data_IF_379593389110
#
_entry.id   IF_379593389110
#
_cell.length_a   1.000
_cell.length_b   1.000
_cell.length_c   1.000
_cell.angle_alpha   90.00
_cell.angle_beta   90.00
_cell.angle_gamma   90.00
#
_symmetry.space_group_name_H-M   'P 1'
#
loop_
_entity.id
_entity.type
_entity.pdbx_description
1 polymer ?
#
# COMPACT_ATOMS: atom_id res chain seq x y z
N UNK A 1 -10.44 6.46 -15.26
CA UNK A 1 -9.57 5.09 -15.18
C UNK A 1 -8.82 5.41 -13.72
N UNK A 2 -8.30 4.20 -12.79
CA UNK A 2 -8.22 4.21 -11.55
C UNK A 2 -6.83 3.68 -11.45
N UNK A 3 -6.20 3.30 -11.31
CA UNK A 3 -5.08 1.58 -10.79
C UNK A 3 -5.36 1.68 -9.11
N UNK A 4 -5.05 0.79 -8.32
CA UNK A 4 -5.36 0.33 -7.10
C UNK A 4 -4.81 1.39 -6.35
N UNK A 5 -3.32 1.38 -6.70
CA UNK A 5 -2.68 2.67 -5.66
C UNK A 5 -3.10 4.00 -6.07
N UNK A 6 -3.66 4.33 -6.86
CA UNK A 6 -4.14 5.91 -7.49
C UNK A 6 -2.76 6.51 -8.61
N UNK A 7 -2.17 5.52 -9.26
CA UNK A 7 -1.25 6.34 -9.94
C UNK A 7 -1.80 7.58 -10.89
N UNK A 8 -3.16 7.32 -11.33
CA UNK A 8 -3.97 8.65 -11.85
C UNK A 8 -4.25 9.45 -10.81
N UNK A 9 -3.82 9.63 -9.61
CA UNK A 9 -4.40 10.43 -8.64
C UNK A 9 -3.44 10.52 -7.42
N UNK A 10 -2.20 10.80 -7.35
CA UNK A 10 -1.70 10.71 -5.77
C UNK A 10 -1.42 11.81 -5.45
N UNK A 11 -1.74 12.17 -3.66
CA UNK A 11 -1.59 13.24 -2.95
C UNK A 11 -2.28 14.88 -3.15
N UNK A 12 -2.84 15.10 -2.16
CA UNK A 12 -2.86 16.57 -1.96
C UNK A 12 -1.64 17.31 -1.39
N UNK A 13 -0.83 18.06 -2.83
CA UNK A 13 0.14 19.02 -2.48
C UNK A 13 -0.39 20.22 -1.77
N UNK A 14 0.02 20.43 -0.33
CA UNK A 14 -0.38 21.43 0.58
C UNK A 14 0.75 22.70 0.17
N UNK A 15 0.56 23.67 -0.13
CA UNK A 15 1.53 24.75 -0.93
C UNK A 15 0.99 25.55 0.32
N UNK A 16 2.46 25.75 0.70
CA UNK A 16 1.64 27.03 2.29
C UNK A 16 3.23 28.45 1.80
N UNK A 17 2.73 28.86 1.43
CA UNK A 17 3.39 30.22 1.00
C UNK A 17 3.44 31.20 2.09
N UNK A 18 4.92 31.71 2.50
CA UNK A 18 4.93 32.77 3.13
C UNK A 18 5.72 33.88 2.10
N UNK A 19 5.36 34.86 2.44
CA UNK A 19 5.73 35.84 1.91
C UNK A 19 7.73 36.39 1.21
N UNK A 20 8.06 34.94 1.40
CA UNK A 20 9.83 35.01 0.77
C UNK A 20 10.04 33.87 0.67
N UNK A 21 9.38 32.81 0.76
CA UNK A 21 9.47 31.09 0.40
C UNK A 21 8.41 30.56 -0.21
N UNK A 22 8.59 29.90 -1.00
CA UNK A 22 8.13 28.79 -1.07
C UNK A 22 8.26 27.63 -0.66
N UNK A 23 7.11 27.26 -0.09
CA UNK A 23 7.33 26.14 1.44
C UNK A 23 5.98 25.19 0.70
N UNK A 24 6.33 23.61 0.84
CA UNK A 24 5.52 22.60 -0.14
C UNK A 24 5.57 21.59 0.83
N UNK A 25 4.26 21.17 1.09
CA UNK A 25 4.07 20.14 2.14
C UNK A 25 3.37 18.68 1.77
N UNK A 26 3.44 17.70 1.71
CA UNK A 26 3.14 16.51 0.52
C UNK A 26 2.97 15.01 1.75
N UNK A 27 1.48 15.30 1.91
CA UNK A 27 0.55 14.34 2.63
C UNK A 27 0.69 13.00 2.37
N UNK A 28 0.94 11.63 2.96
CA UNK A 28 0.19 10.39 2.43
C UNK A 28 -1.32 10.30 2.19
N UNK A 29 -1.78 10.04 1.57
CA UNK A 29 -3.48 9.67 1.44
C UNK A 29 -3.45 8.57 2.05
N UNK A 30 -3.87 8.14 3.00
CA UNK A 30 -4.83 6.95 3.08
C UNK A 30 -6.76 7.03 2.96
N UNK A 31 -7.09 6.28 2.57
CA UNK A 31 -8.88 6.42 2.99
C UNK A 31 -8.97 7.28 4.07
N UNK A 32 -9.05 8.62 4.32
CA UNK A 32 -9.56 9.09 5.78
C UNK A 32 -10.96 8.99 5.51
N UNK A 33 -11.21 8.18 6.85
CA UNK A 33 -12.76 7.46 6.73
C UNK A 33 -13.35 8.72 7.74
N UNK A 34 -14.36 9.49 6.95
CA UNK A 34 -15.03 10.94 8.05
C UNK A 34 -16.16 9.54 8.60
N UNK A 35 -16.11 9.77 9.93
CA UNK A 35 -16.49 9.13 10.73
C UNK A 35 -17.71 10.42 11.02
N UNK A 36 -18.89 9.76 10.63
CA UNK A 36 -20.03 10.37 10.87
C UNK A 36 -21.45 9.45 10.34
N UNK A 37 -22.46 9.33 10.72
CA UNK A 37 -24.18 8.69 10.83
C UNK A 37 -24.23 7.54 9.47
N UNK A 38 -24.96 7.23 10.35
CA UNK A 38 -25.53 6.44 11.68
C UNK A 38 -26.35 5.26 11.94
N UNK A 39 -26.02 4.84 13.18
CA UNK A 39 -27.32 3.60 13.27
C UNK A 39 -28.21 3.67 14.02
N UNK A 40 -29.54 2.58 13.28
CA UNK A 40 -31.06 2.54 14.19
C UNK A 40 -31.99 3.26 13.36
N UNK A 41 -33.60 2.73 12.68
CA UNK A 41 -34.09 3.09 13.29
C UNK A 41 -35.53 3.72 12.67
N UNK A 42 -36.53 2.75 11.87
CA UNK A 42 -37.91 3.32 11.92
C UNK A 42 -38.58 3.89 11.45
N UNK A 43 -39.79 3.83 10.54
CA UNK A 43 -40.97 3.97 10.00
C UNK A 43 -41.43 5.26 10.25
N UNK A 44 -41.64 6.20 9.22
CA UNK A 44 -43.12 6.91 8.99
C UNK A 44 -42.93 7.82 8.08
N UNK A 45 -43.58 8.61 7.22
CA UNK A 45 -44.18 9.27 6.18
C UNK A 45 -44.31 10.81 6.96
N UNK A 46 -44.39 11.42 5.45
CA UNK A 46 -44.91 13.11 5.54
C UNK A 46 -44.41 14.45 5.44
N UNK A 47 -44.42 14.74 4.05
CA UNK A 47 -44.83 16.12 3.38
C UNK A 47 -43.95 17.43 3.79
N UNK A 48 -43.67 18.04 2.89
CA UNK A 48 -43.49 19.90 2.66
C UNK A 48 -41.93 19.85 2.36
N UNK A 49 -42.69 20.81 1.43
CA UNK A 49 -41.33 21.74 0.06
C UNK A 49 -41.08 22.97 1.23
N UNK A 50 -40.03 23.26 0.92
CA UNK A 50 -39.51 24.08 0.06
C UNK A 50 -38.15 24.54 0.11
N UNK A 51 -36.88 25.18 -0.48
CA UNK A 51 -35.72 25.66 -0.85
C UNK A 51 -34.83 25.97 0.08
N UNK A 52 -33.67 25.34 -0.26
CA UNK A 52 -32.18 26.20 -0.65
C UNK A 52 -31.02 25.31 -1.20
N UNK A 53 -31.18 25.78 -2.14
CA UNK A 53 -30.16 24.97 -3.04
C UNK A 53 -28.47 25.06 -2.53
N UNK A 54 -27.96 23.80 -1.75
CA UNK A 54 -26.76 23.65 -1.61
C UNK A 54 -26.30 22.73 -2.80
N UNK A 55 -25.57 23.20 -3.85
CA UNK A 55 -24.91 22.83 -4.70
C UNK A 55 -23.84 21.45 -4.18
N UNK A 56 -23.74 20.74 -4.65
CA UNK A 56 -22.88 19.50 -4.42
C UNK A 56 -21.41 19.76 -3.80
N UNK A 57 -21.32 19.25 -2.57
CA UNK A 57 -19.25 19.62 -2.42
C UNK A 57 -19.06 18.62 -2.93
N UNK A 58 -17.86 18.09 -3.65
CA UNK A 58 -16.49 17.72 -4.15
C UNK A 58 -16.35 17.21 -2.94
N UNK A 59 -17.04 15.69 -2.12
CA UNK A 59 -16.02 15.49 -1.24
C UNK A 59 -14.74 15.16 -1.35
N UNK A 60 -13.59 16.48 -1.33
CA UNK A 60 -12.56 15.70 -1.46
C UNK A 60 -11.71 15.34 -0.08
N UNK A 61 -10.50 14.75 -0.20
CA UNK A 61 -10.04 14.32 0.81
C UNK A 61 -9.42 15.23 1.84
N UNK A 62 -9.34 15.26 2.70
CA UNK A 62 -8.54 15.24 4.10
C UNK A 62 -7.97 16.99 3.66
N UNK A 63 -9.02 17.83 4.51
CA UNK A 63 -8.35 19.03 5.09
C UNK A 63 -9.61 19.28 5.83
N UNK A 64 -9.52 20.64 7.02
CA UNK A 64 -10.59 20.98 7.42
C UNK A 64 -10.55 22.29 6.36
N UNK A 65 -12.30 22.99 6.47
CA UNK A 65 -12.52 23.85 6.01
C UNK A 65 -11.80 24.99 5.15
N UNK A 66 -10.92 25.19 6.69
CA UNK A 66 -9.91 26.25 6.74
C UNK A 66 -8.90 25.99 6.11
N UNK A 67 -8.11 24.66 6.40
CA UNK A 67 -7.32 24.44 5.15
C UNK A 67 -7.18 24.55 3.36
N UNK A 68 -9.04 24.39 3.09
CA UNK A 68 -8.71 24.51 1.46
C UNK A 68 -9.18 25.77 1.35
N UNK A 69 -9.68 26.23 2.46
CA UNK A 69 -9.39 28.20 1.93
C UNK A 69 -7.98 28.72 2.35
N UNK A 70 -7.14 28.58 2.48
CA UNK A 70 -6.13 29.40 2.74
C UNK A 70 -4.72 28.54 2.34
N UNK A 71 -4.47 27.01 2.18
CA UNK A 71 -3.83 26.71 1.31
C UNK A 71 -3.74 26.19 0.37
N UNK A 72 -3.19 26.62 -1.08
CA UNK A 72 -3.44 25.61 -2.34
C UNK A 72 -3.34 24.22 -2.46
N UNK A 73 -4.06 23.68 -2.53
CA UNK A 73 -4.10 22.37 -2.60
C UNK A 73 -4.15 21.62 -3.80
N UNK A 74 -3.39 21.05 -4.86
CA UNK A 74 -3.43 20.29 -5.88
C UNK A 74 -3.15 19.01 -5.71
N UNK A 75 -3.58 18.46 -6.77
CA UNK A 75 -3.18 16.40 -7.04
C UNK A 75 -2.18 16.74 -7.85
N UNK A 76 -1.60 15.33 -7.45
CA UNK A 76 -0.57 15.06 -8.15
C UNK A 76 -1.22 13.70 -9.47
N UNK A 77 -0.41 14.13 -10.72
CA UNK A 77 -1.31 13.27 -11.67
C UNK A 77 -0.25 12.40 -12.20
N UNK A 78 0.49 11.23 -12.14
CA UNK A 78 2.20 10.38 -12.28
C UNK A 78 1.62 10.15 -13.74
N UNK A 79 0.90 10.49 -14.22
CA UNK A 79 1.02 10.18 -16.07
C UNK A 79 0.96 11.54 -16.73
N UNK A 80 0.70 13.00 -16.15
CA UNK A 80 0.72 13.93 -16.80
C UNK A 80 2.63 14.32 -17.00
N UNK A 81 2.71 13.91 -18.16
CA UNK A 81 4.14 14.37 -18.05
C UNK A 81 4.46 15.75 -18.18
N UNK A 82 3.26 16.87 -18.55
CA UNK A 82 3.65 18.08 -18.27
C UNK A 82 3.65 18.54 -17.17
N UNK A 83 3.60 17.77 -15.76
CA UNK A 83 3.86 18.36 -14.48
C UNK A 83 4.98 17.78 -14.25
N UNK A 84 5.81 16.74 -14.78
CA UNK A 84 7.35 16.44 -14.19
C UNK A 84 8.39 17.12 -15.06
N UNK A 85 9.56 16.83 -14.12
CA UNK A 85 10.33 16.74 -14.57
C UNK A 85 11.54 15.71 -14.53
N UNK A 86 12.75 15.94 -15.37
CA UNK A 86 13.94 14.55 -15.46
C UNK A 86 15.09 15.31 -15.03
N UNK A 87 15.01 14.24 -14.06
CA UNK A 87 16.39 14.69 -12.95
C UNK A 87 17.34 13.92 -13.48
N UNK A 88 17.49 12.89 -14.10
CA UNK A 88 18.66 11.89 -14.88
C UNK A 88 18.34 10.64 -14.31
N UNK A 89 19.45 9.45 -14.02
CA UNK A 89 19.16 7.80 -13.70
C UNK A 89 19.66 7.36 -12.81
N UNK A 90 19.12 6.95 -11.84
CA UNK A 90 20.01 6.12 -10.89
C UNK A 90 21.26 5.46 -11.24
N UNK A 91 22.06 4.58 -10.13
CA UNK A 91 23.12 3.39 -10.57
C UNK A 91 22.41 2.52 -11.15
N UNK A 92 20.92 2.15 -11.20
CA UNK A 92 20.49 1.08 -11.58
C UNK A 92 19.61 1.88 -12.78
N UNK A 93 19.97 2.28 -13.57
CA UNK A 93 19.69 2.91 -14.30
C UNK A 93 17.98 3.07 -14.59
N UNK A 94 17.01 3.39 -13.49
CA UNK A 94 15.62 4.15 -13.07
C UNK A 94 15.63 5.51 -13.84
N UNK A 95 15.08 5.64 -14.80
CA UNK A 95 14.75 7.25 -14.65
C UNK A 95 14.02 7.85 -13.88
N UNK A 96 14.25 8.91 -13.67
CA UNK A 96 14.11 9.70 -12.39
C UNK A 96 13.52 11.10 -12.52
N UNK A 97 12.07 11.06 -13.11
CA UNK A 97 10.95 11.95 -13.58
C UNK A 97 10.24 12.52 -12.31
N UNK A 98 10.42 13.31 -11.65
CA UNK A 98 9.18 13.61 -10.40
C UNK A 98 8.51 14.90 -10.86
N UNK A 99 7.39 15.31 -9.97
CA UNK A 99 6.65 16.39 -10.29
C UNK A 99 7.52 17.74 -9.55
N UNK A 100 7.40 18.83 -10.89
CA UNK A 100 8.43 19.41 -11.01
C UNK A 100 7.91 20.90 -10.15
N UNK A 101 6.51 21.17 -8.98
CA UNK A 101 6.10 21.58 -7.92
C UNK A 101 7.11 21.20 -7.01
N UNK A 102 7.42 19.91 -6.67
CA UNK A 102 8.17 19.44 -5.92
C UNK A 102 9.84 19.95 -6.22
N UNK A 103 10.18 19.52 -7.31
CA UNK A 103 11.70 19.92 -7.18
C UNK A 103 12.03 21.12 -7.45
N UNK A 104 11.12 22.33 -7.64
CA UNK A 104 11.23 23.62 -7.71
C UNK A 104 10.86 24.08 -6.47
N UNK A 105 10.60 23.53 -5.35
CA UNK A 105 10.23 24.22 -3.98
C UNK A 105 11.66 24.83 -3.07
N UNK A 106 11.07 26.08 -2.89
CA UNK A 106 12.36 26.35 -1.52
C UNK A 106 12.57 25.88 -0.29
N UNK A 107 11.47 25.35 0.31
CA UNK A 107 11.42 24.34 1.40
C UNK A 107 10.56 22.80 1.05
N UNK A 108 11.02 21.98 1.00
CA UNK A 108 10.17 20.46 0.76
C UNK A 108 10.16 19.91 2.51
N UNK A 109 8.86 19.64 2.20
CA UNK A 109 7.97 19.21 3.45
C UNK A 109 7.35 17.42 2.98
N UNK A 110 7.80 16.63 3.13
CA UNK A 110 6.89 15.38 3.56
C UNK A 110 6.42 15.08 4.89
N UNK A 111 5.11 14.46 4.70
CA UNK A 111 4.18 14.07 5.90
C UNK A 111 3.79 12.39 5.09
N UNK A 112 4.27 11.97 6.49
CA UNK A 112 4.32 10.65 5.84
C UNK A 112 3.30 9.42 7.00
N UNK A 113 2.96 8.35 7.37
CA UNK A 113 2.24 7.53 7.88
C UNK A 113 3.94 6.30 7.63
N UNK A 114 4.61 5.98 9.02
CA UNK A 114 4.98 5.16 8.94
C UNK A 114 4.92 3.56 9.95
N UNK A 115 4.33 2.38 8.76
CA UNK A 115 4.31 1.18 9.12
C UNK A 115 5.16 0.44 8.31
N UNK A 116 4.75 -0.83 8.42
CA UNK A 116 5.69 -1.80 7.69
C UNK A 116 5.04 -1.77 6.24
N UNK A 117 6.27 -2.15 5.61
CA UNK A 117 5.16 -2.30 4.27
C UNK A 117 6.19 -3.36 3.84
N UNK A 118 5.98 -4.35 2.55
CA UNK A 118 5.49 -5.67 2.19
C UNK A 118 6.71 -5.53 0.86
N UNK A 119 7.24 -4.48 1.05
CA UNK A 119 8.73 -4.15 -0.42
C UNK A 119 9.58 -3.18 0.17
N UNK A 120 9.07 -2.33 1.20
CA UNK A 120 9.85 -1.36 1.14
C UNK A 120 10.91 -1.02 2.37
N UNK A 121 10.46 -2.20 3.13
CA UNK A 121 10.55 -2.00 4.89
C UNK A 121 9.10 -1.42 5.60
N UNK A 122 9.57 -0.21 5.42
CA UNK A 122 8.48 0.53 5.89
C UNK A 122 8.04 1.95 5.07
N UNK A 123 6.94 2.15 5.22
CA UNK A 123 6.70 3.38 4.76
C UNK A 123 6.99 4.87 5.03
N UNK A 124 6.78 6.14 4.65
CA UNK A 124 6.95 7.13 5.24
C UNK A 124 8.18 7.10 4.83
N UNK A 125 8.41 8.99 5.18
CA UNK A 125 9.96 9.27 4.43
C UNK A 125 10.23 9.27 2.93
N UNK A 126 11.28 8.84 2.51
CA UNK A 126 11.43 8.72 1.18
C UNK A 126 10.30 8.07 0.09
N UNK A 127 9.50 7.46 0.89
CA UNK A 127 8.75 6.89 0.15
C UNK A 127 7.26 7.84 -0.55
N UNK A 128 7.11 9.16 0.36
CA UNK A 128 6.38 9.95 0.21
C UNK A 128 6.89 10.83 -1.22
N UNK A 129 8.22 10.76 -1.38
CA UNK A 129 9.07 11.56 -2.89
C UNK A 129 8.90 10.42 -3.70
N UNK A 130 9.18 8.86 -3.69
CA UNK A 130 8.77 8.21 -4.37
C UNK A 130 8.60 6.84 -3.93
N UNK A 131 7.07 6.25 -4.59
CA UNK A 131 6.71 6.51 -5.74
C UNK A 131 5.89 8.00 -5.85
N UNK A 132 5.64 8.15 -4.13
CA UNK A 132 4.87 9.49 -4.03
C UNK A 132 4.47 10.87 -5.07
N UNK A 133 5.39 11.90 -5.51
CA UNK A 133 5.31 12.73 -6.51
C UNK A 133 5.74 12.23 -8.03
N UNK A 134 6.80 11.09 -8.08
CA UNK A 134 7.67 10.70 -9.19
C UNK A 134 6.28 10.39 -10.38
N UNK A 135 6.64 10.26 -11.65
CA UNK A 135 6.46 9.98 -12.55
C UNK A 135 5.72 8.22 -12.85
N UNK A 136 4.90 7.87 -13.75
CA UNK A 136 4.27 7.22 -13.73
C UNK A 136 5.74 5.92 -14.43
N UNK A 137 6.91 6.33 -15.22
CA UNK A 137 8.25 5.65 -15.41
C UNK A 137 8.78 5.77 -14.25
N UNK A 138 8.87 6.54 -13.91
CA UNK A 138 9.70 6.29 -12.45
C UNK A 138 9.15 4.86 -11.41
N UNK A 139 8.10 4.98 -11.33
CA UNK A 139 7.04 4.32 -10.33
C UNK A 139 6.69 3.10 -11.30
N UNK A 140 6.80 2.93 -12.37
CA UNK A 140 6.93 1.51 -12.80
C UNK A 140 8.77 1.04 -13.29
N UNK A 141 9.12 1.83 -12.84
CA UNK A 141 10.99 1.04 -12.81
C UNK A 141 11.49 0.85 -11.69
N UNK A 142 11.09 1.14 -10.66
CA UNK A 142 11.28 0.67 -9.30
C UNK A 142 10.25 -0.22 -8.61
N UNK A 143 9.49 -0.51 -9.14
CA UNK A 143 8.33 -1.91 -9.10
C UNK A 143 8.68 -2.92 -10.65
N UNK A 144 9.57 -2.89 -10.85
CA UNK A 144 9.86 -3.72 -11.89
C UNK A 144 10.44 -5.22 -10.95
N UNK A 145 10.13 -6.15 -11.74
CA UNK A 145 10.18 -7.57 -11.22
C UNK A 145 11.80 -7.91 -10.99
N UNK A 146 12.72 -7.50 -11.43
CA UNK A 146 14.07 -7.66 -11.33
C UNK A 146 14.68 -6.73 -9.76
N UNK A 147 13.88 -6.01 -9.93
CA UNK A 147 14.35 -5.41 -8.30
C UNK A 147 13.73 -5.35 -6.93
N UNK A 148 12.22 -6.40 -7.38
CA UNK A 148 11.52 -6.89 -6.14
C UNK A 148 12.15 -8.23 -5.83
N UNK A 149 12.37 -8.83 -6.87
CA UNK A 149 12.46 -10.48 -6.30
C UNK A 149 13.83 -10.89 -5.47
N UNK A 150 14.48 -9.39 -4.88
CA UNK A 150 15.80 -9.45 -4.45
C UNK A 150 14.93 -9.55 -2.29
N UNK A 151 15.96 -10.65 -1.92
CA UNK A 151 15.12 -11.42 -0.98
C UNK A 151 15.24 -9.99 0.59
N UNK A 152 16.25 -8.81 -0.01
CA UNK A 152 15.66 -8.05 1.14
C UNK A 152 14.62 -6.44 0.42
N UNK A 153 14.05 -7.09 -0.77
CA UNK A 153 13.01 -6.24 -0.92
C UNK A 153 11.27 -6.97 -0.06
N UNK A 154 11.59 -6.87 1.37
CA UNK A 154 10.56 -7.47 2.01
C UNK A 154 9.81 -6.13 3.32
N UNK A 155 9.23 -6.85 3.91
CA UNK A 155 8.59 -6.06 5.50
C UNK A 155 9.37 -6.25 5.94
N UNK A 156 9.38 -5.04 6.52
CA UNK A 156 10.40 -4.61 7.89
C UNK A 156 11.77 -4.60 7.37
N UNK A 157 12.42 -4.90 6.65
CA UNK A 157 14.08 -4.39 5.86
C UNK A 157 13.70 -3.26 5.63
N UNK A 158 15.34 -2.29 6.10
CA UNK A 158 15.40 -0.84 5.78
C UNK A 158 16.80 -1.82 5.32
N UNK A 159 18.10 -2.33 5.74
CA UNK A 159 19.15 -2.56 5.80
C UNK A 159 19.60 -3.29 4.75
N UNK A 160 20.01 -3.15 3.52
CA UNK A 160 20.01 -4.19 2.76
C UNK A 160 19.01 -4.36 1.52
N UNK A 161 17.43 -3.40 2.16
CA UNK A 161 16.66 -3.44 0.74
C UNK A 161 16.62 -2.81 -0.06
N UNK A 162 16.92 -3.12 -1.50
CA UNK A 162 17.63 -3.24 -2.68
C UNK A 162 16.53 -1.70 -2.93
N UNK A 163 14.52 -2.04 -2.98
CA UNK A 163 13.96 -1.02 -2.92
C UNK A 163 14.17 0.67 -2.23
N UNK A 164 14.50 -0.08 -0.85
CA UNK A 164 14.89 1.55 0.28
C UNK A 164 15.81 2.15 -0.08
N UNK A 165 17.01 1.60 -0.96
CA UNK A 165 18.18 2.46 -1.51
C UNK A 165 17.95 3.04 -3.05
N UNK A 166 17.12 1.87 -3.79
CA UNK A 166 16.81 3.14 -4.55
C UNK A 166 16.12 4.11 -4.61
N UNK A 167 14.58 4.08 -3.25
CA UNK A 167 13.87 5.12 -3.56
C UNK A 167 15.05 6.49 -2.38
N UNK A 168 15.71 6.18 -1.78
CA UNK A 168 17.46 7.06 -1.04
C UNK A 168 17.62 7.62 -2.03
N UNK A 169 18.27 7.16 -3.22
CA UNK A 169 19.19 7.35 -4.33
C UNK A 169 18.26 8.75 -5.21
N UNK A 170 16.85 8.35 -5.25
CA UNK A 170 15.84 8.97 -6.19
C UNK A 170 15.46 10.61 -4.92
N UNK A 171 15.39 10.28 -3.63
CA UNK A 171 15.64 11.46 -2.90
C UNK A 171 16.53 12.12 -2.44
N UNK A 172 18.46 11.70 -3.06
CA UNK A 172 18.86 12.62 -3.04
C UNK A 172 19.25 13.52 -4.04
N UNK A 173 18.82 13.15 -4.86
CA UNK A 173 18.77 14.04 -6.50
C UNK A 173 17.68 15.39 -6.63
N UNK A 174 16.79 15.43 -5.34
CA UNK A 174 16.07 16.70 -5.31
C UNK A 174 16.66 17.14 -4.12
N UNK A 175 17.85 17.04 -3.57
CA UNK A 175 18.71 17.71 -2.09
C UNK A 175 17.47 17.79 -0.83
N UNK A 176 17.53 18.47 0.25
CA UNK A 176 17.74 18.60 1.57
C UNK A 176 15.74 19.12 1.16
N UNK A 177 15.19 17.78 2.27
CA UNK A 177 13.73 17.51 2.35
C UNK A 177 13.76 17.43 3.67
N UNK A 178 12.81 17.70 4.35
CA UNK A 178 12.35 17.49 5.82
C UNK A 178 11.25 16.87 5.90
N UNK A 179 10.85 15.74 7.05
CA UNK A 179 9.79 14.95 6.94
C UNK A 179 9.31 14.92 8.38
N UNK A 180 8.13 14.82 8.05
CA UNK A 180 7.26 14.91 9.77
C UNK A 180 6.77 13.49 9.31
N UNK A 181 7.37 12.71 10.56
CA UNK A 181 6.82 11.20 10.59
C UNK A 181 5.52 10.88 11.62
N UNK A 182 4.58 10.38 11.19
CA UNK A 182 3.40 9.99 11.98
C UNK A 182 3.30 8.39 12.27
N UNK A 183 3.19 7.88 13.39
CA UNK A 183 3.04 6.62 13.48
C UNK A 183 1.48 6.43 14.49
N UNK A 184 0.53 5.90 14.41
CA UNK A 184 -0.84 5.92 14.80
C UNK A 184 -0.90 4.30 15.51
N UNK A 185 -1.79 4.15 16.40
CA UNK A 185 -2.60 2.89 17.19
C UNK A 185 -3.61 2.58 16.74
N UNK A 186 -3.84 1.40 16.89
CA UNK A 186 -4.93 0.19 16.37
C UNK A 186 -6.34 1.45 16.53
N UNK A 187 -6.25 2.42 17.32
CA UNK A 187 -7.54 3.56 17.44
C UNK A 187 -7.46 4.74 16.23
N UNK A 188 -6.71 4.44 15.26
CA UNK A 188 -5.70 5.60 14.62
C UNK A 188 -5.28 7.00 15.31
N UNK A 189 -5.14 6.90 16.54
CA UNK A 189 -4.36 7.99 17.40
C UNK A 189 -2.75 7.87 16.91
N UNK A 190 -2.81 9.13 16.42
CA UNK A 190 -1.00 9.63 16.96
C UNK A 190 -0.60 9.20 17.91
N UNK A 191 0.53 8.40 18.12
CA UNK A 191 1.42 7.40 18.63
C UNK A 191 2.69 8.21 18.87
N UNK A 192 3.07 8.66 17.99
CA UNK A 192 4.52 9.15 17.61
C UNK A 192 4.26 10.21 16.57
N UNK A 193 5.15 11.09 16.58
CA UNK A 193 5.08 12.72 15.86
C UNK A 193 6.87 12.67 15.68
N UNK A 194 7.62 12.84 14.82
CA UNK A 194 8.48 13.87 14.77
C UNK A 194 8.53 14.45 13.20
N UNK A 195 9.79 15.66 13.40
CA UNK A 195 10.39 16.16 12.39
C UNK A 195 11.63 16.21 12.20
N UNK A 196 12.41 16.33 11.01
CA UNK A 196 13.81 16.31 11.48
C UNK A 196 14.54 16.00 9.41
N UNK A 197 15.44 15.82 9.28
CA UNK A 197 15.88 15.78 8.44
C UNK A 197 15.60 14.01 7.45
N UNK A 198 14.96 14.44 6.21
CA UNK A 198 14.26 13.21 5.65
C UNK A 198 14.78 11.59 6.02
N UNK A 199 16.13 11.23 6.26
CA UNK A 199 16.35 10.19 6.34
C UNK A 199 16.39 9.93 8.25
N UNK A 200 17.25 11.02 8.19
CA UNK A 200 17.17 10.43 10.26
C UNK A 200 16.20 10.55 11.22
N UNK A 201 15.41 11.18 10.60
CA UNK A 201 13.91 11.57 11.09
C UNK A 201 12.94 10.20 11.14
N UNK A 202 13.08 9.58 9.68
CA UNK A 202 12.35 8.35 9.38
C UNK A 202 12.80 6.80 9.93
N UNK A 203 13.91 7.10 10.00
CA UNK A 203 15.02 6.24 10.92
C UNK A 203 14.55 6.05 12.52
N UNK A 204 14.16 7.16 12.88
CA UNK A 204 13.93 7.23 14.40
C UNK A 204 12.66 6.83 14.67
N UNK A 205 11.98 7.45 13.64
CA UNK A 205 9.65 6.78 13.61
C UNK A 205 10.10 4.97 13.25
N UNK A 206 10.75 4.56 12.59
CA UNK A 206 11.67 3.06 12.38
C UNK A 206 11.38 2.07 13.21
N UNK A 207 12.49 2.86 13.99
CA UNK A 207 12.95 2.88 15.38
C UNK A 207 11.76 2.54 16.36
N UNK A 208 11.08 3.31 16.41
CA UNK A 208 9.50 3.58 17.55
C UNK A 208 8.81 1.97 17.35
N UNK A 209 8.41 2.17 15.87
CA UNK A 209 7.18 1.56 15.55
C UNK A 209 7.29 -0.13 15.42
N UNK A 210 8.87 -0.52 15.20
CA UNK A 210 9.64 -1.47 14.61
C UNK A 210 9.22 -3.01 16.00
N UNK A 211 9.42 -2.17 17.66
CA UNK A 211 8.95 -3.04 18.58
C UNK A 211 7.42 -3.55 18.88
N UNK A 212 6.45 -2.69 18.18
CA UNK A 212 5.25 -3.20 18.14
C UNK A 212 4.89 -4.00 17.35
N UNK A 213 5.85 -3.46 15.66
CA UNK A 213 4.62 -4.25 14.22
C UNK A 213 5.56 -5.59 13.88
N UNK A 214 6.67 -5.88 14.13
CA UNK A 214 7.57 -7.43 14.31
C UNK A 214 7.23 -8.21 15.68
N UNK A 215 6.94 -9.51 15.55
CA UNK A 215 6.70 -10.24 16.10
C UNK A 215 7.50 -11.73 16.14
N UNK A 216 8.30 -11.53 16.85
CA UNK A 216 9.52 -12.89 16.77
C UNK A 216 7.96 -13.93 17.31
N UNK A 217 8.68 -15.04 16.05
CA UNK A 217 7.64 -16.61 17.07
C UNK A 217 8.76 -17.70 16.57
N UNK A 218 8.60 -18.89 17.54
CA UNK A 218 9.95 -19.70 17.62
C UNK A 218 9.76 -20.76 16.75
N UNK A 219 8.77 -20.74 15.66
CA UNK A 219 8.22 -21.75 14.70
C UNK A 219 7.60 -21.27 14.31
N UNK A 220 8.06 -22.14 12.65
CA UNK A 220 6.96 -21.81 11.31
C UNK A 220 5.57 -22.71 11.55
N UNK A 221 4.34 -22.54 10.71
CA UNK A 221 3.51 -23.38 10.94
C UNK A 221 2.72 -23.33 9.46
N UNK A 222 2.18 -24.96 9.64
CA UNK A 222 1.48 -25.90 8.31
C UNK A 222 0.28 -24.53 8.39
N UNK A 223 -0.71 -23.93 9.12
CA UNK A 223 -1.61 -23.49 9.09
C UNK A 223 -1.87 -22.17 9.58
N UNK A 224 -1.58 -21.34 8.89
CA UNK A 224 -1.86 -19.81 8.88
C UNK A 224 -2.92 -19.11 8.77
N UNK A 225 -3.64 -18.05 9.60
CA UNK A 225 -4.51 -17.36 9.15
C UNK A 225 -4.39 -15.74 9.34
N UNK A 226 -4.31 -15.14 8.54
CA UNK A 226 -4.50 -13.68 8.33
C UNK A 226 -5.68 -12.87 8.13
N UNK A 227 -5.63 -11.89 7.89
CA UNK A 227 -6.55 -10.80 7.55
C UNK A 227 -5.84 -9.38 6.61
N UNK A 228 -6.69 -8.86 6.01
CA UNK A 228 -6.08 -7.47 5.06
C UNK A 228 -6.54 -6.16 6.13
N UNK A 229 -6.70 -6.37 7.73
CA UNK A 229 -6.92 -5.63 8.37
C UNK A 229 -8.26 -4.88 8.60
N UNK A 230 -9.39 -5.45 7.88
CA UNK A 230 -10.20 -4.64 7.62
C UNK A 230 -10.13 -3.11 7.20
N UNK A 231 -11.82 -2.53 6.96
CA UNK A 231 -11.96 -1.21 6.05
C UNK A 231 -11.02 -0.26 6.72
N UNK A 232 -10.40 0.55 6.07
CA UNK A 232 -10.32 0.58 4.17
C UNK A 232 -9.19 -0.29 3.65
N UNK A 233 -8.36 -1.19 4.55
CA UNK A 233 -7.43 -1.66 4.01
C UNK A 233 -7.81 -3.00 3.24
N UNK A 234 -9.16 -3.54 3.45
CA UNK A 234 -9.46 -4.72 2.76
C UNK A 234 -10.44 -4.54 1.81
N UNK A 235 -10.63 -3.17 1.34
CA UNK A 235 -11.60 -2.82 0.24
C UNK A 235 -11.49 -3.31 -1.29
N UNK A 236 -10.39 -4.34 -1.57
CA UNK A 236 -10.57 -4.86 -2.53
C UNK A 236 -9.05 -5.62 -2.59
N UNK A 237 -9.50 -6.55 -3.80
CA UNK A 237 -8.59 -8.03 -3.29
C UNK A 237 -6.84 -7.62 -3.84
N UNK A 238 -6.73 -6.43 -4.86
CA UNK A 238 -5.22 -5.87 -4.69
C UNK A 238 -4.22 -5.56 -3.15
N UNK A 239 -5.72 -5.08 -2.09
CA UNK A 239 -4.66 -4.82 -1.12
C UNK A 239 -4.36 -5.54 -0.23
N UNK A 240 -5.33 -6.72 -0.36
CA UNK A 240 -5.38 -7.99 0.23
C UNK A 240 -4.17 -9.06 0.28
N UNK A 241 -3.37 -8.74 -0.89
CA UNK A 241 -2.20 -9.29 -0.74
C UNK A 241 -1.21 -8.78 -0.37
N UNK A 242 -0.78 -7.27 0.57
CA UNK A 242 0.13 -7.47 1.46
C UNK A 242 -0.38 -8.29 3.07
N UNK A 243 -1.35 -8.33 3.09
CA UNK A 243 -1.73 -9.48 4.32
C UNK A 243 -1.33 -11.02 3.89
N UNK A 244 -1.10 -11.36 3.08
CA UNK A 244 -0.61 -12.91 2.65
C UNK A 244 0.53 -12.76 2.40
N UNK A 245 1.70 -11.55 2.53
CA UNK A 245 2.94 -11.25 2.16
C UNK A 245 3.46 -11.11 3.67
N UNK A 246 2.89 -10.46 4.47
CA UNK A 246 3.06 -10.20 5.45
C UNK A 246 3.44 -11.70 6.33
N UNK A 247 2.74 -12.36 6.26
CA UNK A 247 2.30 -13.62 6.80
C UNK A 247 3.51 -14.58 5.96
N UNK A 248 4.33 -14.86 5.51
CA UNK A 248 5.04 -15.51 4.54
C UNK A 248 6.21 -15.79 5.65
N UNK A 249 6.98 -15.23 6.40
CA UNK A 249 8.20 -15.65 7.13
C UNK A 249 7.58 -16.67 8.16
N UNK A 250 6.35 -16.94 8.67
CA UNK A 250 5.80 -17.88 9.67
C UNK A 250 5.30 -19.20 8.51
N UNK A 251 4.89 -19.00 7.51
CA UNK A 251 4.49 -20.22 6.67
C UNK A 251 5.84 -21.34 6.29
N UNK A 252 5.36 -22.55 6.53
CA UNK A 252 5.87 -23.41 6.80
C UNK A 252 6.08 -24.16 5.46
N UNK A 253 6.71 -24.34 3.97
CA UNK A 253 6.57 -24.78 3.18
C UNK A 253 5.91 -25.74 2.36
N UNK A 254 4.68 -25.86 1.62
CA UNK A 254 4.17 -26.58 1.59
C UNK A 254 2.80 -26.38 2.22
N UNK A 255 2.49 -25.21 3.37
CA UNK A 255 1.64 -24.96 4.58
C UNK A 255 0.31 -24.28 3.57
N UNK A 256 -0.36 -23.88 4.81
CA UNK A 256 -2.16 -23.55 3.88
C UNK A 256 -1.71 -21.95 4.33
N UNK A 257 -2.20 -20.97 3.63
CA UNK A 257 -2.23 -19.81 4.36
C UNK A 257 -3.74 -18.91 4.15
N UNK A 258 -4.72 -18.94 4.92
CA UNK A 258 -6.10 -18.38 4.79
C UNK A 258 -6.28 -16.39 5.07
N UNK A 259 -6.45 -16.18 4.55
CA UNK A 259 -6.82 -14.59 4.17
C UNK A 259 -8.25 -14.44 4.18
N UNK A 260 -9.15 -13.34 4.86
CA UNK A 260 -9.88 -13.12 5.66
C UNK A 260 -9.85 -11.46 4.74
N UNK A 261 -11.14 -11.29 4.17
CA UNK A 261 -10.82 -10.07 3.26
C UNK A 261 -12.37 -9.63 2.69
N UNK A 262 -13.09 -8.72 2.97
CA UNK A 262 -13.98 -8.18 2.60
C UNK A 262 -14.60 -7.91 1.02
N UNK A 263 -13.24 -7.41 0.73
CA UNK A 263 -12.75 -7.15 -1.02
C UNK A 263 -14.20 -6.41 -1.81
N UNK A 264 -14.67 -5.64 -1.02
CA UNK A 264 -16.39 -4.52 -0.89
C UNK A 264 -15.85 -3.90 -2.75
N UNK A 265 -15.07 -3.60 -3.01
CA UNK A 265 -14.79 -2.44 -4.46
C UNK A 265 -14.12 -3.62 -5.37
N UNK A 266 -14.03 -5.04 -5.44
CA UNK A 266 -13.68 -5.51 -5.86
C UNK A 266 -12.52 -6.49 -6.46
N UNK A 267 -11.96 -6.30 -7.64
CA UNK A 267 -10.85 -7.17 -7.80
C UNK A 267 -9.55 -5.71 -7.46
N UNK A 268 -10.23 -4.65 -7.87
CA UNK A 268 -8.94 -3.81 -7.66
C UNK A 268 -9.02 -2.52 -8.79
N UNK A 269 -8.21 -2.30 -9.55
CA UNK A 269 -8.11 -1.32 -10.92
C UNK A 269 -8.02 -2.21 -12.18
N UNK A 270 -8.58 -2.03 -13.43
CA UNK A 270 -8.47 -2.21 -14.38
C UNK A 270 -7.15 -2.99 -15.10
N UNK A 271 -5.99 -1.98 -14.67
CA UNK A 271 -4.86 -2.44 -14.68
C UNK A 271 -4.23 -4.40 -14.19
N UNK A 272 -4.82 -3.84 -13.03
CA UNK A 272 -4.60 -5.32 -12.25
C UNK A 272 -5.24 -6.75 -12.26
N UNK A 273 -6.57 -6.51 -12.77
CA UNK A 273 -7.73 -7.21 -13.52
C UNK A 273 -6.80 -7.94 -14.61
N UNK A 274 -6.38 -6.97 -15.23
CA UNK A 274 -5.51 -7.54 -16.45
C UNK A 274 -4.38 -8.36 -16.19
N UNK A 275 -3.46 -7.85 -15.22
CA UNK A 275 -2.68 -8.66 -14.85
C UNK A 275 -3.12 -9.85 -14.19
N UNK A 276 -3.91 -9.91 -13.55
CA UNK A 276 -4.08 -11.22 -12.67
C UNK A 276 -5.27 -12.22 -13.71
N UNK A 277 -5.46 -11.39 -14.60
CA UNK A 277 -5.87 -12.24 -16.14
C UNK A 277 -5.01 -12.98 -16.97
N UNK A 278 -3.75 -12.13 -17.13
CA UNK A 278 -2.69 -12.77 -17.77
C UNK A 278 -2.05 -13.65 -16.86
N UNK A 279 -2.12 -14.01 -15.91
CA UNK A 279 -1.15 -14.70 -14.36
C UNK A 279 -2.36 -16.23 -14.38
N UNK A 280 -3.67 -15.91 -14.41
CA UNK A 280 -4.75 -17.03 -14.49
C UNK A 280 -4.48 -17.83 -15.85
N UNK A 281 -4.34 -17.10 -16.84
CA UNK A 281 -4.13 -17.44 -18.33
C UNK A 281 -3.02 -18.35 -18.68
N UNK A 282 -1.65 -17.65 -18.50
CA UNK A 282 -0.28 -18.07 -18.73
C UNK A 282 0.13 -19.20 -17.73
N UNK A 283 -0.49 -19.19 -16.26
CA UNK A 283 0.37 -19.39 -14.92
C UNK A 283 1.76 -18.54 -14.53
N UNK A 284 1.87 -19.18 -13.58
CA UNK A 284 3.30 -18.47 -12.58
C UNK A 284 4.36 -18.28 -13.34
N UNK A 285 4.77 -19.27 -13.78
CA UNK A 285 6.36 -19.58 -14.23
C UNK A 285 5.61 -19.01 -15.78
N UNK A 286 5.47 -18.56 -16.71
CA UNK A 286 5.25 -18.10 -17.69
C UNK A 286 5.39 -16.71 -17.55
N UNK A 287 4.07 -16.09 -16.38
CA UNK A 287 3.99 -14.93 -16.12
C UNK A 287 5.37 -14.33 -15.50
N UNK A 288 5.94 -15.04 -14.39
CA UNK A 288 7.49 -14.42 -14.28
C UNK A 288 8.74 -14.35 -15.13
N UNK A 289 8.29 -15.74 -16.09
CA UNK A 289 9.45 -15.15 -17.47
C UNK A 289 9.06 -13.75 -17.48
N UNK A 290 7.83 -13.65 -17.98
CA UNK A 290 7.75 -12.33 -19.29
C UNK A 290 7.69 -10.84 -18.01
N UNK A 291 7.50 -11.32 -16.74
CA UNK A 291 7.91 -9.53 -15.99
C UNK A 291 9.65 -9.54 -15.70
N UNK A 292 9.69 -10.72 -15.61
CA UNK A 292 11.86 -10.50 -14.92
C UNK A 292 12.48 -9.99 -16.12
N UNK A 293 12.31 -9.88 -17.59
CA UNK A 293 12.61 -9.33 -18.64
C UNK A 293 12.05 -7.76 -18.90
N UNK A 294 11.37 -7.44 -18.22
CA UNK A 294 10.71 -6.06 -18.12
C UNK A 294 11.93 -5.30 -17.32
N UNK A 295 12.39 -4.08 -18.31
CA UNK A 295 12.59 -2.54 -17.08
C UNK A 295 11.90 -1.92 -16.56
N UNK A 296 10.56 -1.83 -17.00
CA UNK A 296 9.60 -1.01 -16.27
C UNK A 296 8.59 -2.53 -15.81
N UNK A 297 8.20 -2.21 -15.01
CA UNK A 297 6.72 -3.27 -14.82
C UNK A 297 5.42 -2.15 -15.38
N UNK A 298 4.45 -3.22 -15.92
CA UNK A 298 2.80 -2.59 -16.11
C UNK A 298 2.30 -1.71 -15.01
N UNK A 299 1.45 -1.25 -14.73
CA UNK A 299 0.78 -0.64 -13.99
C UNK A 299 0.28 -1.88 -13.08
N UNK A 300 0.06 -1.75 -11.57
CA UNK A 300 -0.50 -2.80 -10.73
C UNK A 300 0.61 -4.17 -11.08
N UNK A 301 1.10 -4.24 -11.68
CA UNK A 301 1.95 -5.75 -12.17
C UNK A 301 2.65 -6.00 -10.68
N UNK A 302 3.48 -5.36 -10.24
CA UNK A 302 4.27 -6.11 -8.81
C UNK A 302 2.93 -6.56 -7.38
N UNK A 303 1.96 -5.99 -7.78
CA UNK A 303 1.25 -7.03 -7.02
C UNK A 303 1.22 -8.46 -6.98
N UNK A 304 0.94 -8.34 -7.98
CA UNK A 304 0.29 -9.85 -9.01
C UNK A 304 1.93 -10.32 -8.99
N UNK A 305 2.70 -9.95 -8.92
CA UNK A 305 4.18 -10.62 -8.56
C UNK A 305 4.85 -10.78 -7.37
N UNK A 306 4.15 -9.56 -6.17
CA UNK A 306 4.12 -10.44 -4.44
C UNK A 306 3.23 -11.18 -3.96
N UNK A 307 2.01 -11.48 -4.98
CA UNK A 307 1.05 -13.12 -4.52
C UNK A 307 2.08 -13.39 -4.60
N UNK A 308 2.78 -13.94 -6.02
CA UNK A 308 3.45 -15.42 -6.56
C UNK A 308 4.81 -15.48 -5.01
N UNK A 309 5.12 -14.34 -4.80
CA UNK A 309 6.07 -14.50 -3.39
C UNK A 309 5.40 -15.89 -2.11
N UNK A 310 4.31 -15.82 -1.83
CA UNK A 310 3.58 -16.39 -1.40
C UNK A 310 3.11 -17.92 -1.80
N UNK A 311 2.46 -17.41 -3.06
CA UNK A 311 2.35 -19.24 -3.57
C UNK A 311 3.58 -20.02 -4.24
N UNK A 312 4.64 -19.45 -4.25
CA UNK A 312 5.87 -20.57 -4.21
C UNK A 312 5.74 -21.33 -2.55
N UNK A 313 5.77 -20.71 -1.72
CA UNK A 313 5.78 -21.38 -0.29
C UNK A 313 4.58 -22.30 0.20
N UNK A 314 3.20 -22.05 -0.45
CA UNK A 314 2.25 -22.67 0.01
C UNK A 314 1.11 -22.14 -0.49
N UNK A 315 -0.44 -23.40 -0.33
CA UNK A 315 -1.50 -22.33 -0.61
C UNK A 315 -2.05 -21.84 0.11
N UNK A 316 -2.56 -20.75 -0.46
CA UNK A 316 -3.44 -19.65 -0.43
C UNK A 316 -4.72 -19.73 -0.59
N UNK A 317 -5.70 -19.30 0.66
CA UNK A 317 -6.90 -19.67 0.51
C UNK A 317 -7.64 -18.67 0.78
N UNK A 318 -8.72 -17.78 0.08
CA UNK A 318 -9.80 -16.69 0.06
C UNK A 318 -10.50 -16.85 0.87
N UNK A 319 -11.02 -15.97 1.74
CA UNK A 319 -12.27 -16.23 2.09
C UNK A 319 -12.69 -14.31 2.56
N UNK A 320 -13.67 -13.94 1.36
CA UNK A 320 -14.26 -12.77 0.89
C UNK A 320 -16.23 -13.29 0.85
N UNK A 321 -16.14 -12.16 1.34
CA UNK A 321 -18.18 -11.92 1.08
C UNK A 321 -18.66 -11.32 0.05
N UNK A 322 -17.83 -10.36 -0.54
CA UNK A 322 -18.09 -9.52 -1.70
C UNK A 322 -17.62 -9.49 -3.16
N UNK A 323 -16.79 -10.16 -3.42
CA UNK A 323 -16.22 -10.70 -4.83
C UNK A 323 -16.96 -11.72 -5.86
N UNK A 324 -17.71 -11.20 -6.75
CA UNK A 324 -18.48 -11.48 -7.98
C UNK A 324 -17.77 -13.05 -8.39
N UNK A 325 -18.48 -13.63 -9.40
CA UNK A 325 -17.95 -14.84 -9.74
C UNK A 325 -16.64 -14.77 -10.59
N UNK A 326 -16.52 -13.99 -11.30
CA UNK A 326 -15.88 -13.49 -12.11
C UNK A 326 -14.58 -12.92 -12.02
N UNK A 327 -14.46 -11.82 -11.00
CA UNK A 327 -13.70 -11.16 -9.94
C UNK A 327 -12.73 -13.00 -8.72
N UNK A 328 -14.02 -13.26 -8.67
CA UNK A 328 -12.92 -14.80 -7.96
C UNK A 328 -12.45 -15.32 -9.03
N UNK A 329 -12.24 -15.84 -10.23
CA UNK A 329 -11.68 -16.33 -11.02
C UNK A 329 -10.18 -15.82 -11.53
N UNK A 330 -10.48 -14.66 -11.52
CA UNK A 330 -9.21 -13.94 -11.52
C UNK A 330 -7.99 -13.90 -10.55
N UNK A 331 -8.89 -14.32 -8.91
CA UNK A 331 -7.63 -13.65 -7.76
C UNK A 331 -6.40 -14.50 -7.68
N UNK A 332 -6.38 -15.99 -8.62
CA UNK A 332 -5.29 -16.76 -9.09
C UNK A 332 -5.19 -17.77 -7.58
N UNK A 333 -5.82 -17.49 -6.78
CA UNK A 333 -5.65 -18.47 -5.23
C UNK A 333 -7.16 -19.28 -5.25
N UNK A 334 -7.56 -20.04 -4.04
CA UNK A 334 -8.45 -20.99 -3.99
C UNK A 334 -9.81 -19.74 -3.00
N UNK A 335 -10.40 -19.85 -3.59
CA UNK A 335 -11.77 -19.52 -3.32
C UNK A 335 -12.41 -20.20 -2.02
N UNK A 336 -12.78 -20.17 -0.87
CA UNK A 336 -13.55 -20.88 0.31
C UNK A 336 -14.59 -20.26 0.39
N UNK A 337 -15.75 -20.70 0.61
CA UNK A 337 -16.90 -20.45 1.21
C UNK A 337 -16.86 -20.47 3.13
N UNK A 338 -15.98 -21.46 3.49
CA UNK A 338 -16.33 -21.58 5.13
C UNK A 338 -15.10 -21.17 5.51
N UNK A 339 -14.65 -20.66 6.74
CA UNK A 339 -13.76 -19.97 7.05
C UNK A 339 -13.06 -21.94 7.82
N UNK A 340 -13.83 -21.80 9.43
CA UNK A 340 -14.13 -22.84 9.95
C UNK A 340 -13.77 -24.09 9.13
N UNK A 341 -14.68 -24.94 8.11
CA UNK A 341 -14.15 -26.05 7.61
C UNK A 341 -12.62 -26.09 7.10
N UNK A 342 -12.51 -25.02 6.35
CA UNK A 342 -11.10 -24.90 5.50
C UNK A 342 -10.37 -25.37 6.34
N UNK A 343 -10.07 -24.90 7.27
CA UNK A 343 -8.94 -24.88 8.64
C UNK A 343 -9.02 -25.99 8.94
N UNK A 344 -10.28 -26.65 9.43
CA UNK A 344 -10.27 -27.87 10.17
C UNK A 344 -9.76 -29.21 9.33
N UNK A 345 -10.39 -28.65 8.02
CA UNK A 345 -9.88 -29.61 6.94
C UNK A 345 -8.04 -29.60 7.30
N UNK A 346 -7.53 -28.25 6.65
CA UNK A 346 -6.20 -28.09 6.66
C UNK A 346 -5.49 -28.63 7.98
N UNK A 347 -5.95 -28.68 9.21
CA UNK A 347 -5.09 -29.24 10.59
C UNK A 347 -5.31 -30.89 10.15
N UNK A 348 -6.27 -31.07 9.90
CA UNK A 348 -6.43 -33.20 9.43
C UNK A 348 -5.38 -33.09 8.17
N UNK A 349 -5.22 -32.47 7.52
CA UNK A 349 -4.70 -33.36 5.95
C UNK A 349 -2.87 -32.76 6.54
N UNK A 350 -2.72 -31.67 7.42
CA UNK A 350 -0.86 -31.74 7.80
C UNK A 350 -1.06 -32.37 9.28
N UNK A 351 -1.65 -32.79 9.93
CA UNK A 351 -1.99 -33.81 10.79
C UNK A 351 -1.10 -32.77 12.20
N UNK A 352 -1.04 -31.66 12.16
CA UNK A 352 -0.96 -30.20 13.30
C UNK A 352 -1.83 -29.64 13.34
N UNK A 353 -1.86 -29.57 14.58
CA UNK A 353 -3.08 -29.13 15.27
C UNK A 353 -2.59 -27.30 15.68
N UNK A 354 -1.59 -26.94 15.66
CA UNK A 354 -0.77 -25.46 15.87
C UNK A 354 -1.55 -24.30 14.52
N UNK A 355 -2.27 -23.53 14.91
CA UNK A 355 -2.74 -22.44 14.53
C UNK A 355 -1.65 -21.21 14.30
N UNK A 356 -0.82 -20.31 13.25
CA UNK A 356 -0.72 -19.06 13.43
C UNK A 356 -1.88 -18.07 13.30
N UNK A 357 -2.44 -17.04 13.97
CA UNK A 357 -3.32 -16.16 13.80
C UNK A 357 -2.42 -14.93 13.86
N UNK A 358 -3.06 -14.39 12.31
CA UNK A 358 -1.98 -12.99 12.42
C UNK A 358 -3.67 -11.61 12.34
N UNK A 359 -4.18 -11.44 13.38
CA UNK A 359 -5.40 -10.55 13.20
C UNK A 359 -5.45 -9.37 11.91
N UNK A 360 -3.97 -8.52 12.03
CA UNK A 360 -4.10 -7.10 10.99
C UNK A 360 -2.89 -7.23 10.39
N UNK A 361 -3.06 -8.07 9.04
CA UNK A 361 -1.77 -8.88 8.41
C UNK A 361 -0.55 -7.65 8.49
N UNK A 362 -1.81 -6.80 7.38
CA UNK A 362 -0.44 -5.25 6.80
C UNK A 362 0.45 -4.56 8.46
N UNK A 363 -0.04 -4.73 9.43
CA UNK A 363 0.82 -3.87 10.42
C UNK A 363 1.28 -4.78 11.23
N UNK A 364 1.32 -6.69 11.39
CA UNK A 364 1.74 -7.36 12.23
C UNK A 364 2.68 -8.87 11.65
N UNK A 365 3.94 -8.47 11.57
CA UNK A 365 4.97 -8.88 11.00
C UNK A 365 5.39 -10.02 11.59
N UNK A 366 4.57 -11.05 11.54
CA UNK A 366 5.39 -12.11 12.49
C UNK A 366 6.92 -12.74 11.95
N UNK A 367 8.26 -13.11 12.15
CA UNK A 367 8.69 -13.27 12.00
C UNK A 367 9.79 -14.48 12.78
N UNK A 368 9.88 -15.56 12.21
CA UNK A 368 10.90 -17.12 12.65
C UNK A 368 11.69 -16.72 13.13
N UNK A 369 12.18 -17.10 14.39
CA UNK A 369 13.86 -16.76 14.78
C UNK A 369 13.85 -17.44 16.18
#
# INVERSE_FOLDING_TARGET
MKSAWGVDRVWPLYLITGHKKNIRVYPCSYPCVSALKKQTGGKSETGGKSETGRKGGTGGKGGSDRVMKTVKVENHFARNDEDHVLLGETRRGTPVKLDRRFVEADVRIVVGMVEPHFMAGYSGGRKVIAPGVAHSDTIRSIHAARLLEDQGADNCIIEGNPLHQELMEIAAMVGQCLAINVVIDERRRVSFLNLGDLEESHLEAVAFVRPFAEVLVPHRFKTVITSAAGYPLDKNYYQTVKGMVAALDVLEPGGNLFIVSECSEGIGSPEYGACQKRLVERGPDEFMGEILLKRQADIDEWETEMLLKVARVGKIHLYTGCLCAYDRNLTGVRNIESLDEAIRKSIAETGDSRVAVIPEGPYVIPRCG
#
